data_IF_914522751567
#
_entry.id   IF_914522751567
#
_cell.length_a   1.000
_cell.length_b   1.000
_cell.length_c   1.000
_cell.angle_alpha   90.00
_cell.angle_beta   90.00
_cell.angle_gamma   90.00
#
_symmetry.space_group_name_H-M   'P 1'
#
loop_
_entity.id
_entity.type
_entity.pdbx_description
1 polymer ?
#
# COMPACT_ATOMS: atom_id res chain seq x y z
N UNK A 1 -10.16 -3.62 -4.90
CA UNK A 1 -9.55 -2.17 -5.29
C UNK A 1 -7.97 -2.59 -5.07
N UNK A 2 -7.86 -2.20 -7.02
CA UNK A 2 -6.37 -2.24 -7.75
C UNK A 2 -5.79 -1.03 -7.98
N UNK A 3 -4.67 -0.92 -7.18
CA UNK A 3 -3.79 0.35 -8.07
C UNK A 3 -2.39 0.15 -7.66
N UNK A 4 -1.46 1.06 -8.24
CA UNK A 4 -0.21 1.33 -8.26
C UNK A 4 0.47 1.35 -7.12
N UNK A 5 1.50 1.27 -6.44
CA UNK A 5 1.98 1.86 -5.33
C UNK A 5 2.75 3.31 -5.69
N UNK A 6 2.21 4.41 -5.14
CA UNK A 6 2.58 5.75 -5.65
C UNK A 6 3.69 6.13 -4.38
N UNK A 7 4.79 6.98 -5.56
CA UNK A 7 6.27 7.00 -4.72
C UNK A 7 7.03 5.64 -4.59
N UNK A 8 7.17 4.50 -5.50
CA UNK A 8 7.47 3.38 -4.74
C UNK A 8 9.16 3.74 -5.14
N UNK A 9 9.98 4.27 -5.53
CA UNK A 9 11.29 3.94 -6.21
C UNK A 9 11.73 5.11 -4.71
N UNK A 10 10.66 6.31 -4.61
CA UNK A 10 11.37 7.01 -3.24
C UNK A 10 11.14 7.08 -2.21
N UNK A 11 11.25 5.68 -1.37
CA UNK A 11 11.17 5.26 -0.49
C UNK A 11 12.14 4.24 -0.30
N UNK A 12 11.45 3.02 0.65
CA UNK A 12 12.54 1.60 0.67
C UNK A 12 12.32 0.56 -0.58
N UNK A 13 11.62 0.89 -1.55
CA UNK A 13 10.95 0.46 -2.04
C UNK A 13 12.31 -0.89 -2.71
N UNK A 14 13.48 -0.11 -2.93
CA UNK A 14 14.53 -0.64 -3.59
C UNK A 14 15.06 -1.68 -2.72
N UNK A 15 15.16 -1.57 -1.54
CA UNK A 15 15.46 -3.00 -0.01
C UNK A 15 14.40 -3.47 -0.10
N UNK A 16 13.37 -3.63 -0.22
CA UNK A 16 12.06 -4.47 -0.43
C UNK A 16 11.55 -5.65 -1.60
N UNK A 17 12.52 -4.95 -2.68
CA UNK A 17 12.54 -6.01 -4.09
C UNK A 17 12.89 -6.75 -4.07
N UNK A 18 13.93 -7.75 -3.34
CA UNK A 18 14.21 -8.95 -3.31
C UNK A 18 13.64 -9.57 -2.57
N UNK A 19 12.64 -8.99 -1.42
CA UNK A 19 11.48 -9.68 -0.69
C UNK A 19 9.87 -10.03 -1.30
N UNK A 20 10.21 -9.38 -2.14
CA UNK A 20 8.72 -9.63 -2.98
C UNK A 20 8.54 -10.45 -3.94
N UNK A 21 7.49 -10.48 -4.01
CA UNK A 21 6.86 -11.44 -4.84
C UNK A 21 5.13 -11.10 -4.86
N UNK A 22 4.82 -11.78 -6.23
CA UNK A 22 2.72 -11.69 -6.55
C UNK A 22 2.89 -12.60 -5.60
N UNK A 23 1.37 -11.74 -4.75
CA UNK A 23 1.26 -12.78 -3.30
C UNK A 23 1.75 -12.10 -2.01
N UNK A 24 3.05 -11.38 -1.98
CA UNK A 24 3.46 -10.61 -0.68
C UNK A 24 2.04 -10.16 0.14
N UNK A 25 2.39 -10.30 1.07
CA UNK A 25 1.20 -9.53 1.98
C UNK A 25 1.80 -8.74 2.57
N UNK A 26 1.01 -7.24 2.31
CA UNK A 26 1.74 -6.26 2.65
C UNK A 26 0.37 -5.06 3.57
N UNK A 27 1.07 -4.22 4.65
CA UNK A 27 0.12 -3.33 5.20
C UNK A 27 -0.37 -2.42 5.39
N UNK A 28 -1.38 -1.32 5.47
CA UNK A 28 -1.64 0.11 5.08
C UNK A 28 -0.83 0.42 6.79
N UNK A 29 -1.05 1.94 6.48
CA UNK A 29 -0.51 2.35 7.23
C UNK A 29 -1.10 3.87 7.53
N UNK A 30 -1.92 4.26 8.11
CA UNK A 30 -2.72 6.04 8.05
C UNK A 30 -1.38 6.76 8.37
N UNK A 31 -0.85 7.72 7.70
CA UNK A 31 -0.09 8.59 8.24
C UNK A 31 -0.60 9.83 8.56
N UNK A 32 -0.88 10.18 9.84
CA UNK A 32 -1.43 10.91 10.54
C UNK A 32 -0.49 12.53 10.73
N UNK A 33 0.36 12.12 10.24
CA UNK A 33 1.51 13.81 10.33
C UNK A 33 2.00 13.86 9.14
N UNK A 34 0.90 13.42 8.00
CA UNK A 34 1.31 14.24 6.62
C UNK A 34 0.70 15.26 6.34
N UNK A 35 1.94 16.51 6.03
CA UNK A 35 1.49 17.50 6.03
C UNK A 35 0.41 18.58 4.71
N UNK A 36 0.86 17.13 3.22
CA UNK A 36 0.47 17.81 2.53
C UNK A 36 -1.12 16.66 1.77
N UNK A 37 -1.03 15.62 2.78
CA UNK A 37 -2.55 15.12 2.28
C UNK A 37 -3.23 14.38 3.75
N UNK A 38 -4.39 15.13 4.05
CA UNK A 38 -4.81 14.36 5.38
C UNK A 38 -5.20 13.11 5.36
N UNK A 39 -5.31 12.87 4.25
CA UNK A 39 -5.85 11.25 3.98
C UNK A 39 -5.09 9.92 3.64
N UNK A 40 -3.36 10.10 3.43
CA UNK A 40 -2.61 9.84 2.98
C UNK A 40 -2.34 8.19 3.96
N UNK A 41 -2.24 7.60 3.11
CA UNK A 41 -1.66 6.44 3.42
C UNK A 41 -0.95 5.20 2.93
N UNK A 42 -0.14 5.02 3.93
CA UNK A 42 1.25 4.28 3.46
C UNK A 42 1.42 2.82 3.24
N UNK A 43 2.31 2.78 2.90
CA UNK A 43 1.96 0.72 2.38
C UNK A 43 3.34 0.39 2.79
N UNK A 44 3.85 -1.20 3.64
CA UNK A 44 4.64 -1.33 4.43
C UNK A 44 4.71 -2.88 4.43
N UNK A 45 6.45 -3.10 3.83
CA UNK A 45 6.54 -4.83 3.90
C UNK A 45 7.21 -4.68 5.21
N UNK A 46 6.68 -5.64 6.28
CA UNK A 46 7.65 -5.09 7.52
C UNK A 46 7.41 -3.82 7.56
N UNK A 47 8.62 -3.34 8.41
CA UNK A 47 9.62 -2.00 8.49
C UNK A 47 9.74 -1.42 7.47
N UNK A 48 9.65 -1.57 6.33
CA UNK A 48 10.11 -1.45 5.00
C UNK A 48 9.04 -0.24 4.34
N UNK A 49 8.88 1.02 3.95
CA UNK A 49 7.76 1.99 3.48
C UNK A 49 8.58 1.81 1.89
N UNK A 50 6.77 1.39 1.56
CA UNK A 50 7.36 1.22 -0.12
C UNK A 50 6.72 2.34 -0.77
N UNK A 51 5.69 3.34 -0.15
CA UNK A 51 5.34 4.21 -0.54
C UNK A 51 3.78 4.53 -0.30
N UNK A 52 2.77 4.84 -1.02
CA UNK A 52 1.34 5.57 -0.71
C UNK A 52 0.35 5.13 -1.10
N UNK A 53 -0.96 4.52 -0.88
CA UNK A 53 -2.05 4.79 -1.51
C UNK A 53 -2.49 5.84 -2.48
N UNK A 54 -2.48 5.70 -4.14
CA UNK A 54 -2.85 7.04 -4.86
C UNK A 54 -3.65 8.33 -4.16
N UNK A 55 -3.14 9.23 -4.26
CA UNK A 55 -3.91 10.33 -3.45
C UNK A 55 -5.58 10.21 -4.07
N UNK A 56 -5.94 10.10 -4.92
CA UNK A 56 -7.47 9.78 -5.50
C UNK A 56 -8.11 8.42 -5.23
N UNK A 57 -7.47 7.85 -4.19
CA UNK A 57 -8.05 6.77 -3.90
C UNK A 57 -7.79 6.58 -2.36
N UNK A 58 -7.25 6.69 -1.75
CA UNK A 58 -7.22 6.79 -0.42
C UNK A 58 -8.30 7.03 0.43
N UNK A 59 -9.07 8.02 0.04
CA UNK A 59 -9.71 8.78 1.20
C UNK A 59 -10.89 7.54 2.21
N UNK A 60 -11.50 6.97 1.01
CA UNK A 60 -12.25 5.67 2.50
C UNK A 60 -11.02 5.02 3.02
N UNK A 61 -10.21 4.39 2.25
CA UNK A 61 -9.16 3.70 3.81
C UNK A 61 -8.99 4.24 4.17
N UNK A 62 -8.42 5.75 4.29
CA UNK A 62 -7.88 6.74 5.89
C UNK A 62 -9.10 6.35 6.37
N UNK A 63 -10.27 6.70 6.06
CA UNK A 63 -11.19 7.00 7.29
C UNK A 63 -11.46 5.37 8.09
N UNK A 64 -11.63 4.65 7.59
CA UNK A 64 -11.31 2.96 7.79
C UNK A 64 -10.00 2.92 8.90
N UNK A 65 -9.23 2.97 8.53
CA UNK A 65 -8.03 2.87 9.20
C UNK A 65 -8.17 3.84 10.60
N UNK A 66 -8.46 5.60 10.44
CA UNK A 66 -8.71 6.39 11.86
C UNK A 66 -9.42 5.43 12.44
N UNK A 67 -10.55 5.19 12.18
CA UNK A 67 -11.60 4.06 13.02
C UNK A 67 -11.49 2.98 13.52
N UNK A 68 -9.99 2.90 13.11
CA UNK A 68 -9.37 1.59 13.62
C UNK A 68 -9.66 0.07 13.15
N UNK A 69 -10.11 0.23 12.07
CA UNK A 69 -10.73 -1.06 11.72
C UNK A 69 -9.29 -1.65 9.93
N UNK A 70 -8.30 -0.96 10.53
CA UNK A 70 -7.19 -1.70 9.39
C UNK A 70 -7.17 -3.10 9.41
N UNK A 71 -7.18 -4.13 10.35
CA UNK A 71 -7.29 -5.47 10.37
C UNK A 71 -8.59 -5.63 9.52
N UNK A 72 -9.61 -5.21 8.92
CA UNK A 72 -9.95 -5.76 8.55
C UNK A 72 -9.98 -5.75 6.68
N UNK A 73 -8.75 -5.07 6.45
CA UNK A 73 -8.09 -5.02 4.95
C UNK A 73 -6.77 -6.07 4.67
N UNK A 74 -7.01 -6.87 3.99
CA UNK A 74 -6.15 -7.64 3.07
C UNK A 74 -5.42 -6.66 1.97
N UNK A 75 -3.99 -7.07 2.32
CA UNK A 75 -3.62 -6.09 0.77
C UNK A 75 -2.14 -7.33 0.12
N UNK A 76 -2.15 -6.92 -0.92
CA UNK A 76 -1.43 -8.28 -1.91
C UNK A 76 -0.39 -7.63 -2.82
N UNK A 77 0.36 -7.94 -3.76
CA UNK A 77 0.86 -7.62 -4.56
C UNK A 77 0.92 -8.19 -5.46
N UNK A 78 0.01 -7.40 -6.93
CA UNK A 78 -0.47 -8.60 -7.65
C UNK A 78 0.06 -7.89 -9.26
N UNK A 79 1.43 -7.03 -8.67
CA UNK A 79 2.24 -6.71 -10.26
C UNK A 79 3.21 -6.10 -9.74
N UNK A 80 4.48 -7.04 -10.05
CA UNK A 80 5.72 -6.79 -10.00
C UNK A 80 6.42 -6.68 -11.29
N UNK A 81 6.88 -5.32 -11.64
CA UNK A 81 7.10 -4.98 -12.94
C UNK A 81 8.54 -4.19 -13.02
N UNK A 82 9.88 -4.24 -12.81
CA UNK A 82 10.75 -3.54 -12.76
C UNK A 82 11.03 -2.49 -14.02
N UNK A 83 11.15 -2.87 -15.33
CA UNK A 83 11.15 -2.49 -16.10
C UNK A 83 10.12 -1.46 -16.60
N UNK A 84 9.18 -1.08 -15.39
CA UNK A 84 7.97 -0.18 -16.44
C UNK A 84 8.79 1.29 -15.15
N UNK A 85 7.64 1.96 -15.56
CA UNK A 85 8.15 3.58 -15.13
C UNK A 85 7.58 3.17 -13.32
N UNK A 86 8.60 4.47 -13.30
CA UNK A 86 8.45 4.16 -11.47
C UNK A 86 7.58 4.15 -10.85
N UNK A 87 6.47 4.45 -10.88
CA UNK A 87 4.85 4.53 -10.29
C UNK A 87 4.08 3.88 -11.18
N UNK A 88 4.67 2.84 -12.14
CA UNK A 88 3.50 1.54 -12.60
C UNK A 88 4.86 0.59 -12.16
N UNK A 89 5.50 0.32 -11.53
CA UNK A 89 6.31 -0.60 -11.37
C UNK A 89 5.90 -1.78 -10.11
N UNK A 90 4.65 -1.51 -9.16
CA UNK A 90 4.25 -2.37 -7.97
C UNK A 90 3.11 -2.33 -8.06
N UNK A 91 2.04 -3.01 -8.28
CA UNK A 91 0.65 -2.66 -8.37
C UNK A 91 0.10 -3.80 -7.06
N UNK A 92 -1.31 -3.40 -6.59
CA UNK A 92 -1.40 -4.45 -5.24
C UNK A 92 -3.14 -4.64 -5.41
N UNK A 93 -3.60 -5.24 -5.16
CA UNK A 93 -5.15 -5.30 -4.43
C UNK A 93 -5.43 -5.27 -3.16
N UNK A 94 -6.43 -4.90 -2.97
CA UNK A 94 -6.29 -4.27 -1.34
C UNK A 94 -7.93 -4.99 -1.35
N UNK A 95 -8.27 -5.38 -0.56
CA UNK A 95 -9.80 -5.93 -0.42
C UNK A 95 -10.33 -6.45 1.17
N UNK A 96 -11.52 -6.89 1.52
CA UNK A 96 -11.41 -7.06 2.47
C UNK A 96 -11.67 -8.68 3.25
N UNK A 97 -10.92 -8.74 4.16
CA UNK A 97 -11.08 -10.38 4.75
C UNK A 97 -12.25 -10.94 4.76
N UNK A 98 -12.21 -12.18 4.73
CA UNK A 98 -13.60 -12.91 5.43
C UNK A 98 -13.84 -12.48 6.47
N UNK A 99 -14.86 -12.79 6.94
CA UNK A 99 -15.09 -12.80 8.71
C UNK A 99 -15.23 -14.37 9.12
N UNK A 100 -15.37 -14.76 8.71
CA UNK A 100 -15.59 -16.36 8.37
C UNK A 100 -13.84 -17.06 8.28
N UNK A 101 -13.90 -18.31 8.86
CA UNK A 101 -12.78 -19.01 8.68
C UNK A 101 -12.70 -20.87 8.96
#
# INVERSE_FOLDING_TARGET
MNCDIAGFTYWDGCMAVERMKIGTELKLVRDEDNKFDPYAVAIYLDDLKLGYIPKGENHDLSKFLEMGYGDIFEVRVNKLDLDEHPEEQVGIIVYLKRKDS
#
